data_IF_292890642873
#
_entry.id   IF_292890642873
#
_cell.length_a   1.000
_cell.length_b   1.000
_cell.length_c   1.000
_cell.angle_alpha   90.00
_cell.angle_beta   90.00
_cell.angle_gamma   90.00
#
_symmetry.space_group_name_H-M   'P 1'
#
loop_
_entity.id
_entity.type
_entity.pdbx_description
1 polymer ?
#
# COMPACT_ATOMS: atom_id res chain seq x y z
N UNK A 1 -1.66 -1.98 -35.44
CA UNK A 1 -0.70 -1.08 -34.75
C UNK A 1 -1.01 -2.27 -33.03
N UNK A 2 -0.09 -2.73 -32.22
CA UNK A 2 -0.61 -4.09 -31.53
C UNK A 2 0.10 -3.45 -30.03
N UNK A 3 -0.58 -3.18 -29.10
CA UNK A 3 -0.51 -2.90 -27.91
C UNK A 3 -0.18 -3.98 -26.99
N UNK A 4 1.27 -4.81 -26.89
CA UNK A 4 1.68 -6.10 -26.19
C UNK A 4 1.13 -5.46 -24.84
N UNK A 5 0.01 -5.86 -24.24
CA UNK A 5 0.25 -6.16 -23.13
C UNK A 5 1.11 -7.03 -21.97
N UNK A 6 1.81 -6.82 -21.74
CA UNK A 6 2.80 -7.31 -21.00
C UNK A 6 1.73 -7.34 -19.35
N UNK A 7 1.28 -8.27 -19.47
CA UNK A 7 0.78 -8.76 -17.94
C UNK A 7 1.97 -8.94 -17.17
N UNK A 8 2.09 -7.44 -16.22
CA UNK A 8 2.29 -7.65 -15.56
C UNK A 8 1.65 -8.67 -14.20
N UNK A 9 2.83 -9.69 -13.93
CA UNK A 9 1.96 -10.80 -13.02
C UNK A 9 1.53 -10.09 -11.71
N UNK A 10 0.41 -9.46 -11.31
CA UNK A 10 -0.47 -8.88 -10.40
C UNK A 10 -0.43 -9.76 -9.86
N UNK A 11 0.71 -9.09 -8.69
CA UNK A 11 0.86 -9.93 -7.50
C UNK A 11 -0.82 -10.13 -6.70
N UNK A 12 -0.83 -11.44 -6.78
CA UNK A 12 -2.26 -11.86 -6.29
C UNK A 12 -2.51 -12.95 -4.41
N UNK A 13 -0.92 -12.78 -4.14
CA UNK A 13 -0.81 -13.07 -2.68
C UNK A 13 -0.41 -12.60 -1.91
N UNK A 14 -0.55 -12.60 -0.59
CA UNK A 14 -0.23 -11.55 0.49
C UNK A 14 1.40 -11.27 0.89
N UNK A 15 1.65 -10.32 1.33
CA UNK A 15 2.94 -9.47 1.75
C UNK A 15 3.70 -10.96 2.39
N UNK A 16 4.79 -11.42 1.65
CA UNK A 16 5.85 -12.89 2.15
C UNK A 16 6.78 -11.91 3.63
N UNK A 17 7.17 -10.67 2.96
CA UNK A 17 7.04 -9.45 4.63
C UNK A 17 6.19 -8.73 4.72
N UNK A 18 5.72 -8.66 5.97
CA UNK A 18 5.23 -7.64 6.44
C UNK A 18 6.08 -6.52 6.71
N UNK A 19 5.61 -5.02 6.34
CA UNK A 19 5.92 -3.92 5.94
C UNK A 19 7.05 -3.28 7.25
N UNK A 20 8.62 -2.87 6.85
CA UNK A 20 9.37 -2.92 7.91
C UNK A 20 9.44 -2.27 8.90
N UNK A 21 8.11 -1.35 9.06
CA UNK A 21 8.17 -0.32 10.03
C UNK A 21 6.80 -1.44 11.41
N UNK A 22 7.55 -2.48 11.33
CA UNK A 22 7.22 -3.21 13.07
C UNK A 22 8.39 -2.11 13.77
N UNK A 23 7.49 -1.39 14.44
CA UNK A 23 7.86 -1.24 15.95
C UNK A 23 8.52 -2.17 16.29
N UNK A 24 9.06 -2.76 17.19
CA UNK A 24 9.09 -3.86 18.24
C UNK A 24 8.62 -3.77 19.48
N UNK A 25 7.44 -4.21 19.34
CA UNK A 25 6.64 -4.05 20.23
C UNK A 25 5.35 -3.36 20.43
N UNK A 26 4.81 -2.90 19.21
CA UNK A 26 3.91 -2.07 18.78
C UNK A 26 2.45 -2.82 18.97
N UNK A 27 0.95 -3.00 19.49
CA UNK A 27 0.08 -3.82 19.36
C UNK A 27 -0.39 -3.20 17.73
N UNK A 28 -0.65 -3.59 17.05
CA UNK A 28 -1.29 -3.55 15.64
C UNK A 28 -2.04 -4.65 15.12
N UNK A 29 -2.88 -4.54 14.02
CA UNK A 29 -3.80 -5.12 12.98
C UNK A 29 -3.78 -4.74 11.73
N UNK A 30 -3.32 -6.11 10.80
CA UNK A 30 -3.23 -5.49 9.05
C UNK A 30 -3.89 -6.42 8.36
N UNK A 31 -4.35 -5.92 7.65
CA UNK A 31 -5.33 -6.09 6.17
C UNK A 31 -4.39 -6.15 4.85
N UNK A 32 -4.91 -7.22 4.30
CA UNK A 32 -3.65 -7.16 2.96
C UNK A 32 -4.47 -8.53 1.99
N UNK A 33 -4.52 -7.95 0.73
CA UNK A 33 -4.73 -8.59 -0.12
C UNK A 33 -4.26 -10.33 -0.24
N UNK A 34 -5.26 -10.83 -0.59
CA UNK A 34 -5.04 -12.41 -0.44
C UNK A 34 -5.50 -13.25 -1.93
N UNK A 35 -5.07 -14.63 -2.55
CA UNK A 35 -4.99 -15.16 -3.79
C UNK A 35 -7.10 -15.32 -3.72
N UNK A 36 -7.04 -14.89 -5.50
CA UNK A 36 -8.48 -14.78 -5.67
C UNK A 36 -8.99 -13.16 -5.52
N UNK A 37 -8.65 -12.09 -5.55
CA UNK A 37 -8.77 -10.96 -4.91
C UNK A 37 -9.54 -10.70 -3.63
N UNK A 38 -9.07 -11.72 -2.79
CA UNK A 38 -9.96 -11.14 -1.44
C UNK A 38 -9.29 -10.74 -0.60
N UNK A 39 -9.65 -9.95 0.28
CA UNK A 39 -8.69 -9.11 1.71
C UNK A 39 -8.98 -9.86 2.82
N UNK A 40 -7.91 -9.97 3.31
CA UNK A 40 -8.32 -10.51 4.89
C UNK A 40 -7.58 -10.27 6.00
N UNK A 41 -7.62 -10.45 7.40
CA UNK A 41 -6.48 -10.00 8.44
C UNK A 41 -5.23 -11.40 8.35
N UNK A 42 -4.10 -10.77 8.23
CA UNK A 42 -3.01 -10.84 8.10
C UNK A 42 -1.71 -11.31 9.12
N UNK A 43 -2.29 -10.52 10.34
CA UNK A 43 -0.97 -9.91 11.12
C UNK A 43 -1.71 -9.77 12.54
N UNK A 44 -1.84 -9.73 13.29
CA UNK A 44 -2.20 -8.69 14.70
C UNK A 44 -1.12 -9.02 15.80
N UNK A 45 -0.94 -8.45 17.22
CA UNK A 45 0.00 -7.75 17.73
C UNK A 45 -0.85 -7.04 18.96
N UNK A 46 -0.54 -7.64 20.31
CA UNK A 46 -1.33 -6.68 21.62
C UNK A 46 -2.38 -7.44 21.30
N UNK A 47 -2.66 -6.43 22.34
CA UNK A 47 -4.36 -6.45 23.32
C UNK A 47 -5.22 -5.37 22.87
N UNK A 48 -4.83 -4.95 21.15
CA UNK A 48 -5.35 -3.86 20.42
C UNK A 48 -7.49 -4.25 20.41
N UNK A 49 -8.25 -3.40 20.72
CA UNK A 49 -9.58 -3.63 20.45
C UNK A 49 -10.19 -2.95 19.13
N UNK A 50 -9.68 -4.34 17.69
CA UNK A 50 -10.12 -4.06 16.97
C UNK A 50 -11.88 -4.19 16.42
N UNK A 51 -12.62 -3.11 16.50
CA UNK A 51 -14.21 -3.84 16.25
C UNK A 51 -14.35 -4.03 14.52
N UNK A 52 -15.54 -4.97 14.58
CA UNK A 52 -16.24 -5.07 13.11
C UNK A 52 -15.85 -3.93 12.19
N UNK A 53 -16.40 -2.33 12.29
CA UNK A 53 -16.01 -1.38 11.77
C UNK A 53 -15.16 -0.81 11.43
N UNK A 54 -13.61 -0.93 12.19
CA UNK A 54 -12.18 -1.21 12.01
C UNK A 54 -12.05 -2.11 11.07
N UNK A 55 -12.85 -3.21 11.00
CA UNK A 55 -12.26 -4.35 9.94
C UNK A 55 -12.70 -4.21 8.57
N UNK A 56 -13.83 -3.27 8.78
CA UNK A 56 -14.53 -2.74 6.95
C UNK A 56 -14.16 -1.88 6.96
N UNK A 57 -13.16 -0.81 7.50
CA UNK A 57 -12.74 0.31 6.61
C UNK A 57 -11.53 -0.27 6.23
N UNK A 58 -10.62 -0.89 6.89
CA UNK A 58 -9.60 -1.36 6.24
C UNK A 58 -9.49 -2.24 5.70
N UNK A 59 -10.56 -2.72 5.62
CA UNK A 59 -10.65 -4.07 3.85
C UNK A 59 -11.32 -3.07 2.68
N UNK A 60 -12.01 -1.91 3.13
CA UNK A 60 -12.77 -1.45 1.87
C UNK A 60 -11.71 -0.26 1.06
N UNK A 61 -10.89 -0.10 2.39
CA UNK A 61 -10.20 1.09 1.90
C UNK A 61 -8.34 0.37 1.45
N UNK A 62 -8.37 -0.73 1.71
CA UNK A 62 -7.57 -1.60 0.94
C UNK A 62 -8.01 -2.38 -0.36
N UNK A 63 -8.65 -2.70 -0.93
CA UNK A 63 -9.57 -3.22 -1.49
C UNK A 63 -9.45 -2.08 -3.11
N UNK A 64 -10.31 -0.57 -2.39
CA UNK A 64 -10.31 0.47 -3.25
C UNK A 64 -8.86 1.08 -3.27
N UNK A 65 -7.58 1.03 -2.92
CA UNK A 65 -6.39 1.11 -3.24
C UNK A 65 -5.63 0.37 -4.08
N UNK A 66 -5.96 -0.74 -3.95
CA UNK A 66 -5.28 -1.99 -4.97
C UNK A 66 -6.34 -1.69 -5.99
N UNK A 67 -7.10 -1.42 -6.08
CA UNK A 67 -8.18 -1.17 -7.47
C UNK A 67 -7.65 0.02 -8.20
N UNK A 68 -7.86 1.05 -7.66
CA UNK A 68 -7.12 2.17 -7.91
C UNK A 68 -6.13 2.95 -8.26
N UNK A 69 -4.84 2.48 -8.03
CA UNK A 69 -3.83 2.43 -7.63
C UNK A 69 -2.91 1.48 -7.81
N UNK A 70 -2.92 1.17 -9.38
CA UNK A 70 -2.65 -0.29 -10.04
C UNK A 70 -0.93 0.05 -10.56
N UNK A 71 0.12 -0.97 -9.50
CA UNK A 71 1.58 -1.17 -9.80
C UNK A 71 1.72 -2.45 -10.18
N UNK A 72 2.98 -2.81 -9.70
CA UNK A 72 3.40 -4.39 -9.70
C UNK A 72 3.65 -4.30 -8.32
N UNK A 73 2.74 -3.60 -7.35
CA UNK A 73 2.67 -3.94 -5.81
C UNK A 73 1.56 -4.37 -5.21
N UNK A 74 1.45 -3.82 -4.00
CA UNK A 74 -0.09 -4.06 -3.16
C UNK A 74 -0.33 -2.95 -2.03
N UNK A 75 -0.78 -2.87 -1.79
CA UNK A 75 -1.39 -2.04 -0.69
C UNK A 75 -1.87 -2.82 0.42
N UNK A 76 -1.09 -2.57 1.87
CA UNK A 76 -1.84 -3.37 2.78
C UNK A 76 -2.34 -1.96 3.65
N UNK A 77 -2.78 -2.01 4.62
CA UNK A 77 -3.68 -1.43 5.16
C UNK A 77 -3.57 -1.99 6.78
N UNK A 78 -2.99 -1.02 7.79
CA UNK A 78 -2.85 -1.13 9.43
C UNK A 78 -3.69 -0.55 10.23
N UNK A 79 -4.20 -0.96 11.02
CA UNK A 79 -4.48 -0.39 12.81
C UNK A 79 -3.45 -0.23 13.33
N UNK A 80 -2.92 0.74 14.30
CA UNK A 80 -2.37 0.92 15.40
C UNK A 80 -2.63 1.78 16.24
N UNK A 81 -2.25 0.93 17.69
CA UNK A 81 -2.72 1.70 18.60
C UNK A 81 -2.03 3.23 18.89
N UNK A 82 -2.89 4.57 19.00
CA UNK A 82 -2.05 5.82 19.28
C UNK A 82 -0.29 5.49 20.26
N UNK A 83 0.22 6.15 20.26
CA UNK A 83 1.44 6.21 21.28
C UNK A 83 1.35 6.93 22.52
N UNK A 84 0.10 8.08 22.19
CA UNK A 84 -0.94 8.65 23.69
C UNK A 84 -1.78 8.74 23.07
N UNK A 85 -2.51 7.36 24.25
CA UNK A 85 -4.10 7.63 23.81
C UNK A 85 -4.83 8.17 24.64
N UNK A 86 -4.62 9.13 25.02
CA UNK A 86 -5.02 9.68 26.27
C UNK A 86 -5.82 9.77 27.08
N UNK A 87 -6.33 10.37 27.82
CA UNK A 87 -7.64 10.58 28.62
C UNK A 87 -9.09 10.85 28.23
N UNK A 88 -10.00 10.13 28.23
CA UNK A 88 -11.17 10.38 28.31
C UNK A 88 -11.30 11.53 29.14
N UNK A 89 -12.44 12.18 28.52
CA UNK A 89 -12.88 13.55 29.84
C UNK A 89 -13.12 13.00 31.24
N UNK A 90 -14.01 12.24 31.34
CA UNK A 90 -13.88 11.29 32.45
C UNK A 90 -12.19 10.74 33.32
N UNK A 91 -11.31 11.09 32.83
CA UNK A 91 -10.16 10.67 33.53
C UNK A 91 -9.90 9.38 33.75
N UNK A 92 -10.49 8.13 32.65
CA UNK A 92 -10.78 6.96 31.95
C UNK A 92 -9.44 6.88 31.09
N UNK A 93 -8.65 5.94 30.73
CA UNK A 93 -7.91 5.53 29.90
C UNK A 93 -8.69 5.44 28.31
N UNK A 94 -8.37 6.04 27.43
CA UNK A 94 -9.36 5.19 26.18
C UNK A 94 -9.09 4.13 25.66
N UNK A 95 -9.37 2.99 25.98
CA UNK A 95 -9.35 1.70 25.89
C UNK A 95 -8.97 1.49 24.43
N UNK A 96 -7.92 1.47 24.19
CA UNK A 96 -6.97 0.91 22.63
C UNK A 96 -7.65 0.35 21.84
N UNK A 97 -8.48 1.29 21.68
CA UNK A 97 -9.08 1.38 20.13
C UNK A 97 -8.44 2.38 19.57
N UNK A 98 -7.67 1.77 17.85
CA UNK A 98 -6.60 2.31 17.08
C UNK A 98 -7.57 3.23 16.69
N UNK A 99 -7.18 4.68 16.60
CA UNK A 99 -6.95 5.63 15.63
C UNK A 99 -6.36 5.80 14.58
N UNK A 100 -4.81 5.46 14.73
CA UNK A 100 -4.04 5.54 13.62
C UNK A 100 -4.04 4.40 12.55
N UNK A 101 -4.55 4.81 11.46
CA UNK A 101 -4.59 3.75 10.35
C UNK A 101 -3.41 4.58 9.60
N UNK A 102 -3.09 3.58 8.97
CA UNK A 102 -1.93 3.63 7.62
C UNK A 102 -2.25 2.98 6.64
N UNK A 103 -1.59 2.92 5.56
CA UNK A 103 -2.00 2.52 4.07
C UNK A 103 -0.66 2.61 3.87
N UNK A 104 0.13 1.18 3.68
CA UNK A 104 1.72 0.65 3.00
C UNK A 104 1.61 0.29 1.43
N UNK A 105 2.25 0.78 0.80
CA UNK A 105 2.21 0.78 -0.52
C UNK A 105 3.55 -0.53 -0.50
N UNK A 106 3.22 -1.58 -0.59
CA UNK A 106 4.74 -2.46 -0.71
C UNK A 106 4.93 -2.93 -2.37
N UNK A 107 6.18 -3.15 -2.84
CA UNK A 107 6.21 -3.58 -4.25
C UNK A 107 6.43 -5.09 -4.36
N UNK A 108 6.93 -5.12 -5.74
CA UNK A 108 6.91 -6.55 -6.15
C UNK A 108 8.35 -7.16 -5.07
N UNK A 109 9.42 -6.68 -4.66
CA UNK A 109 9.82 -7.58 -3.44
C UNK A 109 9.74 -7.54 -1.93
N UNK A 110 8.96 -7.21 -1.78
CA UNK A 110 8.10 -6.59 -0.08
C UNK A 110 8.41 -4.99 0.65
N UNK A 111 9.53 -4.67 -0.79
CA UNK A 111 9.54 -3.39 -0.24
C UNK A 111 8.72 -2.35 -0.15
N UNK A 112 8.49 -1.53 1.09
CA UNK A 112 7.94 -0.26 1.29
C UNK A 112 8.00 0.97 0.75
N UNK A 113 7.33 1.60 -0.07
CA UNK A 113 7.80 2.41 -1.12
C UNK A 113 6.65 3.82 -0.19
N UNK A 114 5.73 3.95 0.18
CA UNK A 114 5.11 4.74 0.36
C UNK A 114 4.53 4.18 2.08
N UNK A 115 4.14 5.03 2.60
CA UNK A 115 3.18 5.01 4.06
C UNK A 115 2.42 6.34 3.72
N UNK A 116 0.95 6.40 4.07
CA UNK A 116 0.07 7.23 3.96
C UNK A 116 -0.46 7.36 5.88
N UNK A 117 -0.47 7.95 6.93
CA UNK A 117 -0.91 7.56 8.03
C UNK A 117 -1.88 8.63 8.62
N UNK A 118 -2.60 8.37 9.19
CA UNK A 118 -3.39 9.52 9.60
C UNK A 118 -3.71 8.67 11.19
N UNK A 119 -3.67 10.07 12.52
CA UNK A 119 -4.13 9.47 13.90
C UNK A 119 -5.23 9.63 13.89
N UNK A 120 -5.96 10.49 13.19
CA UNK A 120 -7.75 10.71 13.83
C UNK A 120 -8.38 10.29 12.46
N UNK A 121 -8.10 8.90 12.08
CA UNK A 121 -8.56 8.11 10.63
C UNK A 121 -9.70 7.92 10.52
N UNK A 122 -10.42 7.89 11.72
CA UNK A 122 -12.12 7.64 12.18
C UNK A 122 -13.22 8.88 11.99
N UNK A 123 -11.80 9.51 12.33
CA UNK A 123 -12.96 11.32 12.00
C UNK A 123 -12.59 11.47 10.40
N UNK A 124 -11.25 11.55 10.29
CA UNK A 124 -11.40 11.65 8.44
C UNK A 124 -12.20 11.08 7.18
N UNK A 125 -12.58 9.62 7.82
CA UNK A 125 -13.23 8.93 7.49
C UNK A 125 -14.51 8.68 7.26
N UNK A 126 -15.21 9.27 8.54
CA UNK A 126 -16.75 9.59 8.71
C UNK A 126 -16.77 11.10 7.83
N UNK A 127 -15.57 12.08 7.54
CA UNK A 127 -16.16 12.81 6.90
C UNK A 127 -15.66 13.31 5.86
N UNK A 128 -14.79 12.58 5.31
CA UNK A 128 -14.47 12.58 3.86
C UNK A 128 -14.03 10.86 3.15
N UNK A 129 -14.92 10.19 3.81
CA UNK A 129 -14.73 9.00 3.15
C UNK A 129 -13.01 8.19 3.03
N UNK A 130 -13.11 7.25 1.64
CA UNK A 130 -11.83 6.43 2.01
C UNK A 130 -11.23 7.75 0.85
N UNK A 131 -12.13 8.70 -0.15
CA UNK A 131 -11.48 9.69 -1.09
C UNK A 131 -10.15 10.00 -0.43
N UNK A 132 -10.27 10.85 0.86
CA UNK A 132 -8.99 11.50 1.11
C UNK A 132 -7.79 10.65 1.17
N UNK A 133 -7.74 8.90 1.21
CA UNK A 133 -6.59 8.13 1.69
C UNK A 133 -6.40 7.77 -0.46
N UNK A 134 -7.50 8.14 -0.77
CA UNK A 134 -6.81 7.95 -2.61
C UNK A 134 -6.84 8.43 -2.76
N UNK A 135 -6.21 10.19 -2.53
CA UNK A 135 -6.27 11.45 -3.01
C UNK A 135 -4.51 11.36 -2.76
N UNK A 136 -5.04 10.97 -1.55
CA UNK A 136 -2.84 11.14 -0.94
C UNK A 136 -2.18 10.12 -1.78
N UNK A 137 -2.92 8.81 -2.23
CA UNK A 137 -2.18 8.21 -3.04
C UNK A 137 -1.61 8.42 -4.33
N UNK A 138 -2.39 8.74 -4.97
CA UNK A 138 -1.87 9.92 -6.24
C UNK A 138 -1.48 10.60 -6.23
N UNK A 139 -1.34 11.30 -5.11
CA UNK A 139 -0.20 12.37 -5.15
C UNK A 139 1.01 12.03 -4.22
N UNK A 140 1.10 11.09 -4.30
CA UNK A 140 2.51 9.84 -3.28
C UNK A 140 2.77 9.23 -4.63
N UNK A 141 2.10 8.78 -5.82
CA UNK A 141 2.50 8.34 -6.94
C UNK A 141 2.90 9.22 -7.88
N UNK A 142 2.26 10.68 -8.30
CA UNK A 142 2.85 11.43 -8.92
C UNK A 142 4.20 11.84 -8.48
N UNK A 143 4.65 12.25 -7.58
CA UNK A 143 5.54 12.36 -6.78
C UNK A 143 7.12 11.41 -6.63
N UNK A 144 6.16 9.94 -6.64
CA UNK A 144 7.56 8.86 -6.94
C UNK A 144 7.96 9.04 -8.44
N UNK A 145 7.11 9.13 -9.44
CA UNK A 145 6.96 9.10 -10.38
C UNK A 145 8.62 10.34 -11.02
N UNK A 146 8.01 11.53 -10.53
CA UNK A 146 8.57 12.53 -10.54
C UNK A 146 10.20 12.88 -9.76
N UNK A 147 10.24 11.88 -8.88
CA UNK A 147 11.77 11.13 -8.44
C UNK A 147 12.73 10.62 -8.92
N UNK A 148 11.42 9.18 -9.32
CA UNK A 148 12.31 8.51 -10.66
C UNK A 148 13.14 9.01 -12.02
N UNK A 149 12.00 9.76 -12.69
CA UNK A 149 12.38 10.76 -13.42
C UNK A 149 13.04 11.43 -13.17
N UNK A 150 13.83 12.37 -12.26
CA UNK A 150 14.67 13.56 -11.58
C UNK A 150 15.74 12.48 -11.53
N UNK A 151 16.03 11.58 -10.94
CA UNK A 151 17.07 10.60 -10.55
C UNK A 151 17.80 9.79 -11.85
N UNK A 152 17.18 10.30 -13.15
CA UNK A 152 18.19 10.01 -14.10
C UNK A 152 18.00 8.01 -14.36
N UNK A 153 17.09 7.41 -13.44
CA UNK A 153 16.59 6.18 -13.03
C UNK A 153 15.35 6.16 -13.97
N UNK A 154 15.67 6.12 -15.66
CA UNK A 154 15.45 6.04 -16.52
C UNK A 154 14.08 5.06 -16.26
N UNK A 155 12.64 5.46 -16.27
CA UNK A 155 11.46 4.85 -16.50
C UNK A 155 11.72 3.56 -16.83
N UNK A 156 11.55 2.55 -16.10
CA UNK A 156 12.37 0.84 -16.82
C UNK A 156 11.16 0.57 -18.12
N UNK A 157 11.43 1.45 -19.06
CA UNK A 157 11.78 1.28 -20.62
C UNK A 157 12.97 0.80 -21.09
N UNK A 158 13.26 -0.25 -21.49
CA UNK A 158 13.97 -1.15 -22.14
C UNK A 158 15.18 -0.87 -22.93
N UNK A 159 16.34 -1.13 -22.46
CA UNK A 159 17.39 -0.57 -23.35
C UNK A 159 16.75 -1.99 -24.47
N UNK A 160 16.69 -1.86 -25.82
CA UNK A 160 16.04 -2.95 -26.68
C UNK A 160 17.95 -2.68 -27.56
N UNK A 161 18.16 -4.08 -26.84
CA UNK A 161 19.37 -4.33 -26.80
C UNK A 161 19.77 -4.04 -28.68
N UNK A 162 20.90 -3.32 -28.83
CA UNK A 162 21.83 -3.10 -29.61
C UNK A 162 22.08 -4.80 -30.69
N UNK A 163 20.67 -5.14 -31.50
CA UNK A 163 20.98 -5.90 -32.45
C UNK A 163 22.07 -5.29 -33.87
N UNK A 164 23.16 -5.75 -33.16
CA UNK A 164 24.24 -5.88 -34.43
C UNK A 164 23.83 -5.55 -36.22
N UNK A 165 24.30 -4.60 -36.51
CA UNK A 165 24.20 -4.60 -37.96
C UNK A 165 25.24 -5.62 -38.47
N UNK A 166 24.64 -6.18 -38.75
CA UNK A 166 25.24 -7.42 -40.22
C UNK A 166 24.40 -7.97 -41.07
N UNK A 167 23.17 -6.56 -41.53
CA UNK A 167 22.56 -7.09 -42.80
C UNK A 167 23.48 -7.49 -44.05
N UNK A 168 24.31 -8.21 -44.44
CA UNK A 168 25.04 -8.72 -45.21
C UNK A 168 24.22 -9.12 -46.44
N UNK A 169 23.86 -8.42 -47.34
CA UNK A 169 23.02 -8.78 -48.73
C UNK A 169 24.14 -9.73 -49.51
N UNK A 170 24.02 -10.77 -49.49
CA UNK A 170 24.68 -11.51 -50.53
C UNK A 170 23.32 -11.90 -51.73
N UNK A 171 23.76 -11.64 -53.03
CA UNK A 171 23.57 -12.16 -53.74
C UNK A 171 24.41 -13.09 -54.34
N UNK A 172 23.84 -14.41 -54.57
CA UNK A 172 24.65 -15.53 -55.42
C UNK A 172 23.40 -16.35 -55.93
#
# INVERSE_FOLDING_TARGET
MSFLHVRHRRRSGPPKKLPPLYHEGDPHWVVAPCAGGTVRVVAERGAMRVTDRHALIAFDLCRRLNTHVDLDGTWVVRWLEPQDPGLRPDGTLRLAEPTLLEACYLDADDDCQFIQSNEDALDVLAVAGTDFFLDQAEEALATFRDIEKAAEIGARQKKRGDRDGTGRTVFL
#
